data_IF_106530903955
#
_entry.id   IF_106530903955
#
_cell.length_a   1.000
_cell.length_b   1.000
_cell.length_c   1.000
_cell.angle_alpha   90.00
_cell.angle_beta   90.00
_cell.angle_gamma   90.00
#
_symmetry.space_group_name_H-M   'P 1'
#
loop_
_entity.id
_entity.type
_entity.pdbx_description
1 polymer ?
#
# COMPACT_ATOMS: atom_id res chain seq x y z
N UNK A 1 12.18 14.47 14.32
CA UNK A 1 10.20 14.51 14.42
C UNK A 1 10.32 15.71 13.55
N UNK A 2 10.89 17.05 14.42
CA UNK A 2 10.04 18.35 13.70
C UNK A 2 10.90 18.62 12.41
N UNK A 3 12.35 17.79 12.19
CA UNK A 3 12.96 18.11 10.83
C UNK A 3 12.17 17.22 10.13
N UNK A 4 11.66 15.87 10.26
CA UNK A 4 10.97 15.40 9.25
C UNK A 4 9.65 15.82 8.75
N UNK A 5 8.73 17.15 9.72
CA UNK A 5 8.11 17.40 8.65
C UNK A 5 8.33 18.71 8.19
N UNK A 6 9.28 19.62 8.43
CA UNK A 6 9.70 20.83 7.37
C UNK A 6 10.46 19.86 6.05
N UNK A 7 10.70 18.86 6.35
CA UNK A 7 11.45 17.71 4.84
C UNK A 7 9.94 17.63 4.18
N UNK A 8 9.14 16.84 4.58
CA UNK A 8 8.31 16.61 3.95
C UNK A 8 7.47 17.61 3.24
N UNK A 9 7.26 19.20 3.76
CA UNK A 9 6.74 20.23 3.59
C UNK A 9 7.42 21.08 2.08
N UNK A 10 9.29 20.57 2.66
CA UNK A 10 9.69 21.16 1.11
C UNK A 10 9.45 20.53 0.17
N UNK A 11 9.86 19.18 0.33
CA UNK A 11 9.54 18.29 -0.52
C UNK A 11 7.79 18.03 -1.49
N UNK A 12 7.00 18.48 -1.06
CA UNK A 12 5.60 19.02 -1.68
C UNK A 12 5.81 20.30 -2.16
N UNK A 13 6.87 21.12 -1.73
CA UNK A 13 6.67 22.06 -2.51
C UNK A 13 7.26 22.31 -4.12
N UNK A 14 8.39 20.82 -3.93
CA UNK A 14 9.32 20.87 -4.86
C UNK A 14 8.64 19.86 -5.97
N UNK A 15 7.87 19.11 -5.37
CA UNK A 15 7.01 18.15 -6.29
C UNK A 15 5.83 18.97 -7.08
N UNK A 16 5.27 20.11 -6.34
CA UNK A 16 4.39 20.80 -6.85
C UNK A 16 4.91 21.46 -8.22
N UNK A 17 6.61 21.99 -7.66
CA UNK A 17 7.11 22.81 -9.01
C UNK A 17 7.68 21.83 -10.52
N UNK A 18 8.09 20.42 -10.02
CA UNK A 18 7.69 19.95 -10.83
C UNK A 18 6.33 19.35 -11.66
N UNK A 19 5.43 19.25 -10.98
CA UNK A 19 4.35 18.94 -11.92
C UNK A 19 4.15 20.12 -12.40
N UNK A 20 4.16 21.26 -12.02
CA UNK A 20 3.72 22.60 -13.21
C UNK A 20 4.77 22.97 -14.21
N UNK A 21 6.05 22.46 -13.96
CA UNK A 21 7.10 22.09 -15.21
C UNK A 21 6.41 21.29 -16.03
N UNK A 22 5.97 20.19 -15.68
CA UNK A 22 6.00 18.62 -16.73
C UNK A 22 4.26 19.58 -17.38
N UNK A 23 3.25 19.75 -16.70
CA UNK A 23 1.99 20.53 -17.60
C UNK A 23 2.40 21.28 -18.40
N UNK A 24 3.65 22.64 -18.10
CA UNK A 24 4.06 23.29 -19.23
C UNK A 24 4.59 22.38 -20.55
N UNK A 25 5.28 21.58 -20.15
CA UNK A 25 5.87 20.74 -21.34
C UNK A 25 4.75 20.10 -22.29
N UNK A 26 4.12 19.74 -21.13
CA UNK A 26 2.91 18.89 -21.88
C UNK A 26 1.44 20.16 -22.98
N UNK A 27 1.75 20.68 -21.96
CA UNK A 27 1.02 22.12 -23.02
C UNK A 27 1.69 22.42 -24.29
N UNK A 28 3.17 22.54 -24.30
CA UNK A 28 3.79 22.95 -25.08
C UNK A 28 3.55 21.46 -26.60
N UNK A 29 3.90 20.57 -25.88
CA UNK A 29 3.59 19.15 -26.66
C UNK A 29 1.74 19.43 -27.71
N UNK A 30 1.42 19.33 -26.74
CA UNK A 30 -0.17 19.24 -27.24
C UNK A 30 -0.25 20.56 -28.26
N UNK A 31 0.31 21.91 -28.24
CA UNK A 31 0.41 22.60 -29.29
C UNK A 31 0.66 22.29 -30.54
N UNK A 32 2.05 22.11 -30.18
CA UNK A 32 2.70 21.20 -31.45
C UNK A 32 2.09 20.48 -32.02
N UNK A 33 1.13 19.10 -31.85
CA UNK A 33 0.60 17.92 -32.20
C UNK A 33 -0.88 18.76 -32.48
N UNK A 34 -1.66 19.72 -32.15
CA UNK A 34 -2.70 19.77 -32.75
C UNK A 34 -2.39 20.26 -34.10
N UNK A 35 -1.47 21.90 -33.56
CA UNK A 35 -1.07 22.28 -35.01
C UNK A 35 -0.70 21.32 -36.42
N UNK A 36 0.07 20.44 -35.95
CA UNK A 36 0.61 19.20 -36.83
C UNK A 36 -0.42 18.20 -37.67
N UNK A 37 -1.72 18.25 -37.03
CA UNK A 37 -2.95 17.45 -36.76
C UNK A 37 -3.54 18.64 -38.16
N UNK A 38 -3.79 19.63 -37.87
CA UNK A 38 -4.62 20.62 -38.64
C UNK A 38 -3.94 20.94 -39.67
N UNK A 39 -2.39 20.51 -40.25
CA UNK A 39 -1.93 20.97 -40.94
C UNK A 39 -2.28 19.89 -42.16
N UNK A 40 -2.23 18.01 -41.66
CA UNK A 40 -2.31 17.22 -41.97
C UNK A 40 -3.66 16.95 -42.79
N UNK A 41 -4.76 17.08 -41.66
CA UNK A 41 -6.39 16.93 -42.02
C UNK A 41 -6.32 17.74 -43.67
N UNK A 42 -5.72 18.87 -43.56
CA UNK A 42 -5.82 19.92 -44.95
C UNK A 42 -4.66 19.18 -45.85
N UNK A 43 -4.42 18.67 -45.75
CA UNK A 43 -3.56 17.56 -46.32
C UNK A 43 -3.68 16.52 -47.37
N UNK A 44 -4.86 15.69 -46.00
CA UNK A 44 -5.55 14.29 -46.64
C UNK A 44 -6.96 14.68 -47.46
N UNK A 45 -7.30 15.84 -47.37
CA UNK A 45 -8.70 16.22 -47.63
C UNK A 45 -8.78 16.08 -49.49
N UNK A 46 -7.15 17.13 -49.48
CA UNK A 46 -7.35 17.11 -51.29
C UNK A 46 -5.65 17.34 -51.34
N UNK A 47 -4.68 15.89 -51.42
CA UNK A 47 -3.59 15.58 -51.56
C UNK A 47 -2.67 16.25 -52.65
N UNK A 48 -3.43 16.00 -54.08
CA UNK A 48 -2.78 16.41 -55.64
C UNK A 48 -3.16 17.84 -55.45
N UNK A 49 -3.87 19.08 -54.92
CA UNK A 49 -3.62 20.27 -54.58
C UNK A 49 -2.92 20.76 -53.89
N UNK A 50 -2.34 19.79 -52.42
CA UNK A 50 -1.63 20.54 -51.30
C UNK A 50 -0.22 20.56 -52.05
N UNK A 51 -0.32 18.95 -52.20
CA UNK A 51 1.44 18.48 -53.31
C UNK A 51 1.39 19.55 -54.29
N UNK A 52 0.79 19.92 -55.34
CA UNK A 52 0.38 20.75 -56.28
C UNK A 52 1.20 22.58 -56.12
N UNK A 53 1.32 22.70 -54.45
CA UNK A 53 1.65 23.60 -53.79
C UNK A 53 2.80 23.95 -53.33
N UNK A 54 4.00 24.66 -54.37
CA UNK A 54 5.49 24.54 -53.80
C UNK A 54 5.40 25.30 -52.35
N UNK A 55 4.79 26.36 -51.86
CA UNK A 55 4.95 26.36 -50.25
C UNK A 55 4.51 25.18 -49.62
N UNK A 56 3.30 24.54 -49.95
CA UNK A 56 3.04 23.45 -48.87
C UNK A 56 4.22 22.50 -48.47
N UNK A 57 4.89 22.05 -50.46
CA UNK A 57 5.90 20.99 -50.23
C UNK A 57 6.81 21.65 -50.10
N UNK A 58 7.28 22.60 -49.58
CA UNK A 58 8.75 23.38 -48.85
C UNK A 58 8.12 22.78 -47.08
N UNK A 59 7.00 23.61 -46.88
CA UNK A 59 6.78 23.41 -45.53
C UNK A 59 6.94 22.33 -44.59
N UNK A 60 6.32 21.00 -46.07
CA UNK A 60 6.33 19.43 -45.23
C UNK A 60 7.79 18.62 -45.25
N UNK A 61 8.62 19.07 -46.31
CA UNK A 61 9.87 18.37 -46.55
C UNK A 61 10.27 19.38 -45.33
N UNK A 62 10.54 20.67 -44.68
CA UNK A 62 10.86 21.43 -43.21
C UNK A 62 10.66 20.66 -42.69
N UNK A 63 9.05 20.00 -41.96
CA UNK A 63 8.57 19.52 -40.91
C UNK A 63 9.38 18.31 -40.72
N UNK A 64 9.60 17.66 -41.81
CA UNK A 64 10.09 15.78 -41.84
C UNK A 64 11.47 16.18 -41.55
N UNK A 65 12.70 16.80 -42.17
CA UNK A 65 13.35 17.11 -42.02
C UNK A 65 14.32 17.71 -40.79
N UNK A 66 13.42 18.47 -39.85
CA UNK A 66 13.69 19.34 -39.22
C UNK A 66 13.36 19.72 -37.66
N UNK A 67 11.68 20.01 -38.53
CA UNK A 67 10.37 20.38 -37.44
C UNK A 67 10.13 19.25 -36.03
N UNK A 68 10.22 17.64 -36.79
CA UNK A 68 10.06 16.40 -36.06
C UNK A 68 11.36 16.61 -35.35
N UNK A 69 12.66 16.60 -35.64
CA UNK A 69 13.52 15.94 -34.84
C UNK A 69 13.71 16.76 -33.98
N UNK A 70 13.44 18.49 -33.93
CA UNK A 70 13.49 19.51 -32.54
C UNK A 70 12.02 18.63 -31.45
N UNK A 71 11.31 17.89 -31.96
CA UNK A 71 10.42 17.37 -30.99
C UNK A 71 11.04 16.33 -29.73
N UNK A 72 12.26 15.55 -30.55
CA UNK A 72 13.14 14.90 -29.63
C UNK A 72 13.69 15.45 -28.46
N UNK A 73 14.01 16.98 -28.71
CA UNK A 73 15.08 17.78 -27.43
C UNK A 73 13.80 18.06 -26.38
N UNK A 74 12.36 18.50 -27.22
CA UNK A 74 11.15 18.52 -26.38
C UNK A 74 10.92 17.61 -25.35
N UNK A 75 10.72 16.68 -25.87
CA UNK A 75 10.48 15.25 -24.96
C UNK A 75 11.13 14.27 -24.18
N UNK A 76 12.41 14.80 -24.62
CA UNK A 76 13.61 14.51 -23.68
C UNK A 76 14.34 15.57 -22.46
N UNK A 77 13.72 16.88 -22.73
CA UNK A 77 13.76 17.60 -21.51
C UNK A 77 13.53 16.98 -20.26
N UNK A 78 14.88 17.01 -19.23
CA UNK A 78 14.26 16.51 -17.74
C UNK A 78 14.10 17.59 -17.01
N UNK A 79 12.41 17.92 -16.74
CA UNK A 79 12.07 18.49 -15.65
C UNK A 79 11.94 17.86 -14.20
N UNK A 80 12.36 16.46 -14.38
CA UNK A 80 12.31 16.30 -12.98
C UNK A 80 13.83 16.13 -12.44
N UNK A 81 14.78 17.04 -12.75
CA UNK A 81 16.70 17.05 -11.68
C UNK A 81 16.27 17.26 -10.87
N UNK A 82 15.56 18.54 -11.09
CA UNK A 82 15.58 19.73 -9.49
C UNK A 82 14.65 18.50 -8.52
N UNK A 83 13.83 18.24 -8.87
CA UNK A 83 12.82 17.35 -7.65
C UNK A 83 13.55 15.79 -6.98
N UNK A 84 14.35 15.39 -8.39
CA UNK A 84 14.54 13.59 -8.04
C UNK A 84 16.27 14.53 -6.95
N UNK A 85 16.67 15.31 -7.28
CA UNK A 85 18.08 16.09 -6.42
C UNK A 85 17.58 16.51 -5.07
N UNK A 86 16.55 17.04 -5.02
CA UNK A 86 16.41 17.25 -3.39
C UNK A 86 15.91 16.61 -2.44
N UNK A 87 14.70 15.11 -3.55
CA UNK A 87 14.51 14.58 -3.13
C UNK A 87 15.90 13.13 -2.57
N UNK A 88 16.81 13.05 -3.37
CA UNK A 88 17.77 12.30 -2.98
C UNK A 88 18.26 12.62 -1.94
N UNK A 89 18.69 13.84 -1.96
CA UNK A 89 19.90 14.69 -1.00
C UNK A 89 19.23 14.05 0.64
N UNK A 90 17.73 14.37 0.30
CA UNK A 90 16.84 14.23 1.83
C UNK A 90 16.65 12.43 2.14
N UNK A 91 16.58 12.10 1.41
CA UNK A 91 16.43 10.38 1.44
C UNK A 91 17.46 9.66 2.59
N UNK A 92 18.77 10.24 2.35
CA UNK A 92 20.01 10.05 3.32
C UNK A 92 19.68 10.01 4.67
N UNK A 93 18.77 10.96 5.36
CA UNK A 93 18.16 10.70 6.26
C UNK A 93 16.65 10.53 7.25
N UNK A 94 16.50 9.58 6.07
CA UNK A 94 14.57 9.26 6.58
C UNK A 94 14.85 8.25 7.18
N UNK A 95 13.58 8.27 7.97
CA UNK A 95 13.69 6.86 8.72
C UNK A 95 13.80 5.34 8.01
N UNK A 96 14.03 4.77 8.95
CA UNK A 96 13.85 3.08 7.88
C UNK A 96 12.83 2.71 8.40
N UNK A 97 12.77 1.51 8.06
CA UNK A 97 11.55 0.25 8.04
C UNK A 97 11.79 0.07 9.61
N UNK A 98 13.09 -0.27 10.02
CA UNK A 98 13.68 -0.39 11.64
C UNK A 98 12.55 0.54 12.62
N UNK A 99 12.46 2.01 11.64
CA UNK A 99 11.59 3.41 12.73
C UNK A 99 10.57 2.83 12.85
N UNK A 100 9.82 2.33 11.51
CA UNK A 100 8.39 2.63 11.52
C UNK A 100 8.11 1.25 12.12
N UNK A 101 8.59 0.11 12.54
CA UNK A 101 8.65 -1.21 13.45
C UNK A 101 8.73 -0.37 14.86
N UNK A 102 9.54 0.41 15.22
CA UNK A 102 9.21 1.12 16.59
C UNK A 102 8.19 1.48 17.25
N UNK A 103 7.76 2.73 15.69
CA UNK A 103 6.48 3.18 15.96
C UNK A 103 4.93 2.24 16.32
N UNK A 104 5.36 1.33 15.67
CA UNK A 104 4.40 -0.24 15.82
C UNK A 104 4.00 -0.22 17.43
N UNK A 105 5.49 -0.91 17.85
CA UNK A 105 5.95 -1.40 19.20
C UNK A 105 5.76 -0.53 19.60
N UNK A 106 6.19 1.21 19.48
CA UNK A 106 5.15 1.94 20.42
C UNK A 106 3.92 2.32 20.98
N UNK A 107 3.11 2.29 19.43
CA UNK A 107 1.48 1.88 19.71
C UNK A 107 0.84 0.85 20.33
N UNK A 108 1.76 -0.20 20.22
CA UNK A 108 1.28 -1.38 21.10
C UNK A 108 1.73 -1.21 23.04
N UNK A 109 2.62 -0.52 23.00
CA UNK A 109 3.56 -0.44 24.41
C UNK A 109 2.29 0.57 25.46
N UNK A 110 1.52 1.60 24.43
CA UNK A 110 0.61 2.13 25.29
C UNK A 110 -0.53 1.87 24.77
N UNK A 111 -0.94 0.99 24.45
CA UNK A 111 -2.48 0.12 23.92
C UNK A 111 -2.55 -0.31 25.79
N UNK A 112 -1.42 -1.36 25.53
CA UNK A 112 -1.34 -2.20 26.80
C UNK A 112 -0.76 -1.32 28.27
N UNK A 113 -0.26 0.04 27.85
CA UNK A 113 -0.02 1.00 28.97
C UNK A 113 -1.70 1.40 29.82
N UNK A 114 -2.06 1.68 29.21
CA UNK A 114 -3.38 3.03 29.04
C UNK A 114 -5.32 1.96 28.92
N UNK A 115 -4.59 0.74 28.70
CA UNK A 115 -6.00 -0.21 28.00
C UNK A 115 -6.54 0.56 26.72
N UNK A 116 -5.38 0.76 25.49
CA UNK A 116 -6.59 1.66 24.54
C UNK A 116 -7.25 1.07 23.61
N UNK A 117 -8.43 1.07 22.96
CA UNK A 117 -9.12 0.40 22.34
C UNK A 117 -8.77 0.13 21.37
N UNK A 118 -8.09 -1.23 20.03
CA UNK A 118 -7.52 -0.74 18.95
C UNK A 118 -8.62 -0.24 17.93
N UNK A 119 -9.78 -0.20 17.86
CA UNK A 119 -10.29 0.74 17.11
C UNK A 119 -10.49 2.04 16.86
N UNK A 120 -10.52 2.62 18.31
CA UNK A 120 -10.31 4.19 18.73
C UNK A 120 -8.89 4.63 18.14
N UNK A 121 -7.84 3.43 18.61
CA UNK A 121 -6.05 3.66 17.95
C UNK A 121 -6.07 3.78 16.82
N UNK A 122 -6.95 3.49 15.96
CA UNK A 122 -6.57 2.70 14.64
C UNK A 122 -7.32 4.41 13.65
N UNK A 123 -8.67 4.93 14.49
CA UNK A 123 -9.27 6.31 13.96
C UNK A 123 -8.31 7.34 14.43
N UNK A 124 -7.16 7.44 15.01
CA UNK A 124 -6.52 8.33 15.75
C UNK A 124 -7.25 8.64 16.98
N UNK A 125 -8.18 8.14 17.46
CA UNK A 125 -8.79 9.00 18.71
C UNK A 125 -7.73 8.26 19.69
N UNK A 126 -6.88 8.78 20.79
CA UNK A 126 -6.55 8.50 21.73
C UNK A 126 -6.99 9.00 23.08
N UNK A 127 -7.49 8.92 24.08
CA UNK A 127 -7.64 9.95 25.44
C UNK A 127 -8.24 11.11 25.46
N UNK A 128 -9.00 11.06 24.10
CA UNK A 128 -10.13 12.59 24.13
C UNK A 128 -9.39 13.43 22.59
N UNK A 129 -7.91 13.01 22.52
CA UNK A 129 -7.38 13.88 21.22
C UNK A 129 -7.61 12.72 20.15
N UNK A 130 -7.58 13.91 18.90
CA UNK A 130 -8.38 13.21 17.70
C UNK A 130 -7.29 13.51 16.66
N UNK A 131 -6.39 12.69 16.33
CA UNK A 131 -5.74 13.05 14.87
C UNK A 131 -6.74 13.20 13.67
N UNK A 132 -5.79 14.22 13.12
CA UNK A 132 -6.47 14.43 11.48
C UNK A 132 -6.46 13.30 10.21
N UNK A 133 -5.77 12.26 11.13
CA UNK A 133 -5.53 11.11 10.32
C UNK A 133 -6.11 10.09 11.07
N UNK A 134 -6.31 8.98 10.16
CA UNK A 134 -6.55 7.51 10.67
C UNK A 134 -5.46 6.62 9.88
N UNK A 135 -5.27 5.12 10.68
CA UNK A 135 -4.68 4.31 9.87
C UNK A 135 -5.43 3.62 8.92
N UNK A 136 -4.71 3.32 7.41
CA UNK A 136 -4.92 2.34 6.85
C UNK A 136 -5.83 1.26 7.04
N UNK A 137 -6.40 0.42 6.12
CA UNK A 137 -6.15 -1.36 6.90
C UNK A 137 -5.19 -1.88 6.93
N UNK A 138 -4.10 -1.45 5.58
CA UNK A 138 -2.85 -2.13 5.20
C UNK A 138 -2.03 -1.09 6.55
N UNK A 139 -2.10 -0.71 7.53
CA UNK A 139 -1.18 0.39 8.46
C UNK A 139 -1.78 -0.83 9.92
N UNK A 140 -3.09 -1.30 9.72
CA UNK A 140 -3.47 -2.24 11.06
C UNK A 140 -2.92 -3.34 10.66
N UNK A 141 -2.72 -4.57 9.33
CA UNK A 141 -2.11 -5.39 9.10
C UNK A 141 -0.56 -5.42 9.57
N UNK A 142 0.05 -3.93 9.09
CA UNK A 142 1.62 -3.81 9.13
C UNK A 142 1.94 -4.00 10.41
N UNK A 143 1.31 -3.65 11.43
CA UNK A 143 1.17 -3.46 13.27
C UNK A 143 0.89 -4.60 13.04
N UNK A 144 -0.21 -5.09 12.95
CA UNK A 144 -0.74 -6.96 13.33
C UNK A 144 0.95 -7.83 13.00
N UNK A 145 1.18 -7.93 11.64
CA UNK A 145 2.10 -8.52 11.49
C UNK A 145 3.47 -7.82 11.92
N UNK A 146 4.14 -7.17 12.61
CA UNK A 146 4.79 -7.01 13.27
C UNK A 146 4.41 -6.97 14.82
N UNK A 147 3.32 -7.18 15.21
CA UNK A 147 3.35 -8.01 16.59
C UNK A 147 3.05 -9.44 16.29
N UNK A 148 3.01 -10.45 15.16
CA UNK A 148 2.90 -11.72 14.99
C UNK A 148 4.58 -11.99 14.92
N UNK A 149 5.44 -10.82 14.21
CA UNK A 149 6.97 -11.30 14.61
C UNK A 149 7.63 -11.16 15.75
N UNK A 150 6.94 -10.41 16.50
CA UNK A 150 7.28 -10.34 17.84
C UNK A 150 6.69 -11.52 18.66
N UNK A 151 5.70 -12.27 18.44
CA UNK A 151 5.15 -13.34 18.74
C UNK A 151 3.96 -13.06 20.17
N UNK A 152 3.76 -11.40 20.01
CA UNK A 152 2.90 -10.86 20.70
C UNK A 152 1.25 -10.77 19.86
N UNK A 153 1.19 -12.74 19.84
CA UNK A 153 -0.47 -13.19 19.77
C UNK A 153 -1.35 -11.99 20.00
N UNK A 154 -1.29 -11.41 21.10
CA UNK A 154 -2.48 -11.01 21.81
C UNK A 154 -2.59 -9.69 20.41
N UNK A 155 -2.05 -8.57 20.77
CA UNK A 155 -2.14 -7.53 19.56
C UNK A 155 -1.78 -7.79 18.22
N UNK A 156 -1.48 -9.34 17.75
CA UNK A 156 -1.72 -9.56 16.54
C UNK A 156 -3.22 -9.42 15.91
N UNK A 157 -3.75 -10.40 16.82
CA UNK A 157 -5.43 -10.72 17.04
C UNK A 157 -5.82 -9.83 17.07
N UNK A 158 -5.94 -8.42 17.60
CA UNK A 158 -6.95 -7.00 17.73
C UNK A 158 -6.23 -6.78 16.35
N UNK A 159 -4.94 -6.41 16.04
CA UNK A 159 -4.47 -5.48 14.58
C UNK A 159 -5.14 -5.83 13.49
N UNK A 160 -5.08 -7.47 13.14
CA UNK A 160 -5.84 -8.27 11.98
C UNK A 160 -7.19 -8.44 12.10
N UNK A 161 -7.72 -8.32 13.52
CA UNK A 161 -9.25 -8.23 13.51
C UNK A 161 -9.76 -6.59 12.93
N UNK A 162 -9.08 -6.14 13.14
CA UNK A 162 -9.13 -4.19 12.74
C UNK A 162 -8.78 -3.95 11.44
N UNK A 163 -7.52 -4.32 10.95
CA UNK A 163 -7.60 -4.70 9.45
C UNK A 163 -8.61 -5.41 8.57
N UNK A 164 -9.01 -6.49 9.01
CA UNK A 164 -10.16 -7.26 8.65
C UNK A 164 -11.37 -6.11 8.81
N UNK A 165 -11.81 -5.40 9.36
CA UNK A 165 -12.84 -4.39 9.44
C UNK A 165 -13.09 -3.66 8.47
N UNK A 166 -11.68 -3.12 7.78
CA UNK A 166 -11.33 -2.12 6.80
C UNK A 166 -11.21 -2.83 5.66
N UNK A 167 -11.48 -3.98 5.27
CA UNK A 167 -10.72 -4.87 4.16
C UNK A 167 -11.35 -4.16 2.95
N UNK A 168 -12.66 -3.23 2.90
CA UNK A 168 -13.42 -2.99 2.02
C UNK A 168 -12.98 -1.82 1.43
N UNK A 169 -12.27 -1.09 2.44
CA UNK A 169 -11.79 0.14 2.05
C UNK A 169 -10.68 0.12 1.30
N UNK A 170 -10.03 -0.48 0.95
CA UNK A 170 -8.30 -0.43 -0.15
C UNK A 170 -7.20 -1.34 0.38
N UNK A 171 -7.47 -2.18 1.41
CA UNK A 171 -6.56 -3.57 1.50
C UNK A 171 -5.53 -3.87 0.88
N UNK A 172 -4.31 -3.52 -0.20
CA UNK A 172 -3.67 -4.23 -0.83
C UNK A 172 -3.19 -5.55 -0.58
N UNK A 173 -3.16 -6.06 0.40
CA UNK A 173 -3.36 -7.42 0.55
C UNK A 173 -4.45 -8.05 0.65
N UNK A 174 -4.32 -9.40 0.17
CA UNK A 174 -5.22 -10.65 0.08
C UNK A 174 -6.10 -10.60 1.59
N UNK A 175 -7.36 -10.78 1.93
CA UNK A 175 -8.52 -11.33 2.72
C UNK A 175 -7.90 -12.67 3.37
N UNK A 176 -7.44 -13.21 2.47
CA UNK A 176 -6.26 -14.57 3.08
C UNK A 176 -5.21 -14.27 4.17
N UNK A 177 -4.34 -13.39 3.05
CA UNK A 177 -3.26 -13.42 4.11
C UNK A 177 -3.28 -12.45 5.75
N UNK A 178 -4.35 -11.74 5.69
CA UNK A 178 -5.02 -11.43 6.85
C UNK A 178 -5.65 -12.73 7.64
N UNK A 179 -6.52 -13.71 7.17
CA UNK A 179 -6.95 -14.55 7.75
C UNK A 179 -6.11 -15.43 8.80
N UNK A 180 -4.92 -15.90 7.54
CA UNK A 180 -3.45 -16.85 7.99
C UNK A 180 -2.96 -16.10 9.46
N UNK A 181 -2.64 -15.52 9.36
CA UNK A 181 -2.60 -14.15 10.69
C UNK A 181 -2.82 -14.18 11.59
N UNK A 182 -4.24 -14.15 11.28
CA UNK A 182 -5.35 -13.98 12.26
C UNK A 182 -5.82 -15.67 13.17
N UNK A 183 -5.81 -16.24 12.11
CA UNK A 183 -5.95 -17.93 12.61
C UNK A 183 -4.74 -18.16 13.43
N UNK A 184 -3.85 -18.23 13.00
CA UNK A 184 -2.38 -18.42 13.74
C UNK A 184 -2.44 -17.76 15.24
N UNK A 185 -2.32 -16.38 15.46
CA UNK A 185 -2.57 -16.08 16.19
C UNK A 185 -3.89 -15.98 17.18
N UNK A 186 -4.75 -16.42 16.65
CA UNK A 186 -6.05 -16.76 17.20
C UNK A 186 -5.84 -18.09 18.01
N UNK A 187 -5.35 -19.02 17.23
CA UNK A 187 -5.13 -20.45 17.64
C UNK A 187 -3.95 -20.26 19.06
N UNK A 188 -2.67 -19.51 18.82
CA UNK A 188 -1.86 -19.27 19.90
C UNK A 188 -2.20 -18.42 21.42
N UNK A 189 -3.05 -18.08 21.01
CA UNK A 189 -4.21 -17.14 21.92
C UNK A 189 -4.90 -17.77 23.03
N UNK A 190 -5.28 -19.42 22.53
CA UNK A 190 -5.76 -20.55 23.24
C UNK A 190 -7.17 -20.92 22.63
N UNK A 191 -7.96 -19.72 21.39
CA UNK A 191 -9.11 -19.89 20.77
C UNK A 191 -9.31 -20.64 19.56
N UNK A 192 -8.98 -22.04 20.15
CA UNK A 192 -8.73 -23.07 19.04
C UNK A 192 -9.94 -23.23 18.08
N UNK A 193 -11.31 -22.71 18.82
CA UNK A 193 -12.64 -22.86 18.13
C UNK A 193 -12.60 -21.77 16.85
N UNK A 194 -12.22 -20.20 17.25
CA UNK A 194 -12.30 -19.48 16.27
C UNK A 194 -10.99 -19.68 15.27
N UNK A 195 -10.07 -20.35 15.65
CA UNK A 195 -9.09 -20.45 14.66
C UNK A 195 -9.76 -21.42 13.52
N UNK A 196 -10.14 -22.65 13.96
CA UNK A 196 -10.96 -23.42 12.94
C UNK A 196 -12.05 -22.86 12.22
N UNK A 197 -12.85 -21.73 12.37
CA UNK A 197 -13.74 -21.35 11.74
C UNK A 197 -12.73 -20.57 10.72
N UNK A 198 -11.79 -19.93 11.24
CA UNK A 198 -11.02 -18.81 10.17
C UNK A 198 -10.59 -19.98 9.19
N UNK A 199 -10.27 -21.16 9.63
CA UNK A 199 -9.47 -21.72 8.57
C UNK A 199 -10.16 -22.72 7.99
N UNK A 200 -12.01 -22.72 8.10
CA UNK A 200 -13.07 -22.73 7.35
C UNK A 200 -12.94 -21.96 6.25
N UNK A 201 -13.03 -20.62 6.45
CA UNK A 201 -13.50 -19.62 5.59
C UNK A 201 -12.21 -19.26 4.96
N UNK A 202 -10.79 -19.56 4.90
CA UNK A 202 -9.83 -19.21 4.02
C UNK A 202 -10.23 -20.40 3.11
N UNK A 203 -10.59 -21.65 3.51
CA UNK A 203 -10.68 -23.17 2.80
C UNK A 203 -11.88 -22.72 1.61
N UNK A 204 -12.63 -21.96 1.97
CA UNK A 204 -13.95 -21.61 1.04
C UNK A 204 -13.24 -20.57 0.33
N UNK A 205 -12.56 -19.46 0.48
CA UNK A 205 -11.48 -18.62 -0.42
C UNK A 205 -10.93 -19.78 -1.32
N UNK A 206 -9.87 -20.22 -0.75
CA UNK A 206 -8.63 -21.01 -1.90
C UNK A 206 -9.01 -22.50 -1.05
N UNK A 207 -9.57 -23.70 -1.66
CA UNK A 207 -9.42 -24.90 -1.36
C UNK A 207 -8.10 -25.54 -1.37
N UNK A 208 -7.72 -25.49 -2.23
CA UNK A 208 -6.10 -25.76 -2.53
C UNK A 208 -5.24 -25.92 -1.43
N UNK A 209 -4.59 -25.21 -0.98
CA UNK A 209 -4.09 -24.78 0.04
C UNK A 209 -3.53 -25.94 1.43
N UNK A 210 -2.71 -26.19 0.87
CA UNK A 210 -2.18 -27.45 1.85
C UNK A 210 -2.19 -27.34 3.10
N UNK A 211 -1.33 -26.20 3.46
CA UNK A 211 -0.82 -25.76 4.54
C UNK A 211 -2.20 -25.75 5.98
N UNK A 212 -2.90 -24.63 5.03
CA UNK A 212 -4.85 -24.78 5.55
C UNK A 212 -5.37 -26.22 5.93
N UNK A 213 -5.53 -27.31 5.29
CA UNK A 213 -6.23 -28.15 5.45
C UNK A 213 -5.65 -28.92 6.35
N UNK A 214 -4.05 -28.65 6.49
CA UNK A 214 -3.57 -29.67 7.80
C UNK A 214 -3.73 -28.39 9.41
N UNK A 215 -3.83 -27.34 9.27
CA UNK A 215 -4.06 -26.49 10.42
C UNK A 215 -5.87 -27.23 10.37
N UNK A 216 -6.58 -26.41 9.69
CA UNK A 216 -8.01 -27.19 9.96
C UNK A 216 -8.18 -28.45 10.29
N UNK A 217 -7.38 -29.65 9.86
CA UNK A 217 -7.32 -30.89 10.59
C UNK A 217 -6.69 -30.94 12.14
N UNK A 218 -5.60 -30.23 12.43
CA UNK A 218 -5.13 -30.00 13.40
C UNK A 218 -6.35 -29.64 14.40
N UNK A 219 -6.46 -28.40 13.93
CA UNK A 219 -7.53 -27.66 15.03
C UNK A 219 -9.07 -28.28 15.20
N UNK A 220 -9.38 -29.30 14.32
CA UNK A 220 -10.16 -30.41 14.32
C UNK A 220 -10.29 -30.99 15.55
N UNK A 221 -8.89 -31.88 15.43
CA UNK A 221 -8.45 -33.22 16.39
C UNK A 221 -8.67 -31.79 17.51
N UNK A 222 -8.26 -31.30 18.12
CA UNK A 222 -7.48 -30.57 19.20
C UNK A 222 -9.12 -30.24 19.64
N UNK A 223 -9.83 -30.01 19.25
CA UNK A 223 -11.89 -29.58 19.58
C UNK A 223 -11.86 -30.59 19.87
N UNK A 224 -11.87 -31.76 18.97
CA UNK A 224 -12.66 -33.63 19.52
C UNK A 224 -12.22 -34.05 21.00
N UNK A 225 -10.59 -33.41 21.17
CA UNK A 225 -9.84 -34.02 22.11
C UNK A 225 -10.21 -33.55 23.68
N UNK A 226 -10.53 -32.02 23.03
CA UNK A 226 -11.04 -31.37 24.53
C UNK A 226 -11.96 -31.42 24.95
N UNK A 227 -13.02 -32.09 24.02
CA UNK A 227 -14.61 -32.68 24.61
C UNK A 227 -14.81 -33.88 24.89
N UNK A 228 -13.60 -34.66 24.53
CA UNK A 228 -13.29 -36.06 25.40
C UNK A 228 -12.96 -35.84 26.88
N UNK A 229 -12.07 -34.87 27.11
CA UNK A 229 -11.66 -34.74 28.39
C UNK A 229 -12.08 -33.98 29.39
N UNK A 230 -13.67 -33.48 29.46
CA UNK A 230 -14.15 -33.18 30.17
C UNK A 230 -15.36 -34.17 30.87
N UNK A 231 -15.05 -35.38 30.26
CA UNK A 231 -16.10 -36.53 30.59
C UNK A 231 -14.88 -37.55 31.87
N UNK A 232 -13.99 -36.68 31.69
CA UNK A 232 -13.02 -38.25 32.48
C UNK A 232 -11.49 -37.24 33.65
N UNK A 233 -12.30 -37.22 34.37
CA UNK A 233 -11.25 -37.31 35.90
C UNK A 233 -10.15 -35.73 35.90
N UNK A 234 -10.43 -35.33 36.74
CA UNK A 234 -9.08 -34.22 37.15
C UNK A 234 -7.70 -35.31 37.37
N UNK A 235 -6.70 -34.56 36.51
CA UNK A 235 -5.29 -35.23 36.48
C UNK A 235 -4.65 -33.92 36.47
N UNK A 236 -3.68 -32.81 37.66
CA UNK A 236 -3.23 -32.28 37.64
C UNK A 236 -1.83 -32.36 36.36
N UNK A 237 -2.39 -30.92 35.85
CA UNK A 237 -0.53 -30.54 35.03
C UNK A 237 0.60 -30.03 35.94
N UNK A 238 1.23 -31.05 36.57
CA UNK A 238 2.64 -30.60 36.66
C UNK A 238 3.40 -30.07 35.96
N UNK A 239 3.70 -28.93 36.05
CA UNK A 239 4.66 -28.27 35.57
C UNK A 239 6.41 -29.00 35.71
N UNK A 240 6.75 -29.04 34.69
CA UNK A 240 8.48 -29.18 35.02
C UNK A 240 9.78 -28.44 34.23
N UNK A 241 9.67 -27.37 34.58
CA UNK A 241 11.53 -26.86 34.36
C UNK A 241 11.48 -27.02 32.77
#
# INVERSE_FOLDING_TARGET
MEDLVYDELDLITSLKDYIKAEETKLEKIKRIANRYQEISDNARSNMDGYLGHPVNQYRLVRRMASEWSNMQDIVNENVAEVFLSNLTQKLSHFPSEEDVKGTAEAIMRLQDTYRLDTHDVARGIIKGMKSNQSLTADDCFDIGRTAYLERDFYHCRLWMNEALQHVENGLSYSKFDVLDHLSYCTAQGGNIQKAFELTNEMLQIDPAVQRIKQNHEHYRHLLGAHKRGDDGSVGEFATSR
#
